data_IF_168735672794
#
_entry.id   IF_168735672794
#
_cell.length_a   1.000
_cell.length_b   1.000
_cell.length_c   1.000
_cell.angle_alpha   90.00
_cell.angle_beta   90.00
_cell.angle_gamma   90.00
#
_symmetry.space_group_name_H-M   'P 1'
#
loop_
_entity.id
_entity.type
_entity.pdbx_description
1 polymer ?
#
# COMPACT_ATOMS: atom_id res chain seq x y z
N UNK A 1 4.73 0.44 -6.81
CA UNK A 1 4.34 0.15 -5.05
C UNK A 1 3.94 2.15 -4.81
N UNK A 2 2.70 2.23 -4.20
CA UNK A 2 3.23 3.50 -3.53
C UNK A 2 2.66 3.69 -2.32
N UNK A 3 3.50 3.99 -1.17
CA UNK A 3 3.33 4.15 0.13
C UNK A 3 2.98 5.62 0.81
N UNK A 4 2.20 5.75 1.49
CA UNK A 4 2.23 7.34 2.54
C UNK A 4 2.44 6.95 3.86
N UNK A 5 3.44 8.03 4.32
CA UNK A 5 3.35 7.96 5.90
C UNK A 5 2.47 8.96 5.97
N UNK A 6 1.36 8.95 7.07
CA UNK A 6 0.76 9.63 7.69
C UNK A 6 0.61 10.54 8.75
N UNK A 7 2.12 9.79 9.75
CA UNK A 7 2.70 10.29 10.91
C UNK A 7 3.66 11.69 10.73
N UNK A 8 3.13 12.99 10.97
CA UNK A 8 4.15 13.97 10.98
C UNK A 8 5.92 14.16 11.64
N UNK A 9 5.31 14.02 12.43
CA UNK A 9 6.35 13.23 13.92
C UNK A 9 7.42 12.42 13.31
N UNK A 10 7.00 11.83 12.15
CA UNK A 10 7.75 10.77 12.45
C UNK A 10 9.01 11.01 10.53
N UNK A 11 8.09 12.13 10.01
CA UNK A 11 8.70 12.34 8.73
C UNK A 11 10.58 12.40 8.48
N UNK A 12 11.61 13.07 9.41
CA UNK A 12 12.71 12.77 9.45
C UNK A 12 13.18 11.66 9.77
N UNK A 13 12.61 10.95 10.60
CA UNK A 13 13.17 9.44 10.84
C UNK A 13 12.64 8.67 9.87
N UNK A 14 11.30 8.29 9.30
CA UNK A 14 11.28 7.28 7.68
C UNK A 14 12.33 7.55 7.09
N UNK A 15 12.77 8.20 6.40
CA UNK A 15 13.86 8.29 5.29
C UNK A 15 14.70 7.26 5.55
N UNK A 16 15.74 7.39 6.87
CA UNK A 16 16.80 7.12 7.52
C UNK A 16 16.49 5.88 7.30
N UNK A 17 15.45 5.13 8.48
CA UNK A 17 14.74 3.79 8.87
C UNK A 17 14.88 3.44 7.50
N UNK A 18 13.96 3.85 6.15
CA UNK A 18 13.75 3.04 4.58
C UNK A 18 15.09 2.52 4.14
N UNK A 19 16.07 3.83 4.47
CA UNK A 19 17.42 3.36 3.56
C UNK A 19 18.83 2.23 4.54
N UNK A 20 18.51 2.41 5.87
CA UNK A 20 19.02 1.48 6.73
C UNK A 20 17.90 -0.22 6.14
N UNK A 21 16.67 0.05 6.19
CA UNK A 21 15.88 -1.22 5.50
C UNK A 21 16.30 -1.70 4.20
N UNK A 22 17.23 -1.32 3.13
CA UNK A 22 17.53 -0.74 1.79
C UNK A 22 16.15 -1.15 1.04
N UNK A 23 14.88 -0.15 1.54
CA UNK A 23 14.10 -0.13 0.69
C UNK A 23 14.41 1.28 -0.24
N UNK A 24 14.16 1.02 -1.69
CA UNK A 24 14.29 2.24 -2.69
C UNK A 24 13.71 3.21 -3.01
N UNK A 25 12.00 2.95 -2.45
CA UNK A 25 11.24 4.04 -2.65
C UNK A 25 11.19 4.99 -1.79
N UNK A 26 10.74 6.08 -1.69
CA UNK A 26 10.17 7.67 -1.12
C UNK A 26 8.99 7.31 -0.54
N UNK A 27 8.31 7.56 0.24
CA UNK A 27 6.91 7.71 1.01
C UNK A 27 6.48 8.64 0.57
N UNK A 28 4.96 9.25 -0.11
CA UNK A 28 4.71 10.40 -0.41
C UNK A 28 4.21 10.55 1.37
N UNK A 29 3.83 11.62 1.72
CA UNK A 29 3.14 12.60 2.81
C UNK A 29 1.85 12.63 2.77
N UNK A 30 1.10 12.75 4.43
CA UNK A 30 -0.25 12.98 3.80
C UNK A 30 -0.14 12.75 5.94
N UNK A 31 -1.36 13.09 5.96
CA UNK A 31 -2.22 13.40 7.47
C UNK A 31 -3.50 12.34 7.43
N UNK A 32 -3.49 11.73 9.07
CA UNK A 32 -4.40 10.53 9.37
C UNK A 32 -5.79 11.49 8.82
N UNK A 33 -5.94 12.32 8.94
CA UNK A 33 -7.69 13.08 8.56
C UNK A 33 -7.73 12.89 7.16
N UNK A 34 -6.36 13.18 6.36
CA UNK A 34 -7.05 12.83 4.75
C UNK A 34 -7.27 11.12 4.43
N UNK A 35 -6.52 10.03 5.49
CA UNK A 35 -6.82 9.07 4.77
C UNK A 35 -7.95 8.53 5.05
N UNK A 36 -8.61 8.83 6.61
CA UNK A 36 -9.41 8.68 7.65
C UNK A 36 -10.77 8.71 5.96
N UNK A 37 -10.74 10.62 6.12
CA UNK A 37 -11.77 10.87 4.93
C UNK A 37 -11.62 10.17 3.13
N UNK A 38 -10.91 10.00 2.83
CA UNK A 38 -10.24 9.03 1.39
C UNK A 38 -10.68 7.76 1.42
N UNK A 39 -10.24 7.15 2.59
CA UNK A 39 -9.77 5.46 2.53
C UNK A 39 -10.23 4.83 3.37
N UNK A 40 -10.69 5.79 4.31
CA UNK A 40 -11.22 5.38 5.90
C UNK A 40 -10.50 4.01 6.23
N UNK A 41 -9.30 4.83 6.69
CA UNK A 41 -7.91 4.04 7.48
C UNK A 41 -7.98 4.95 8.89
N UNK A 42 -8.02 3.58 9.71
CA UNK A 42 -8.07 4.21 11.52
C UNK A 42 -7.04 3.83 12.12
N UNK A 43 -5.97 2.57 11.08
CA UNK A 43 -4.90 2.08 11.65
C UNK A 43 -3.88 2.18 10.85
N UNK A 44 -2.98 1.75 11.08
CA UNK A 44 -1.35 1.45 9.95
C UNK A 44 -0.55 -0.08 11.03
N UNK A 45 -0.14 -0.39 10.13
CA UNK A 45 -0.12 -0.58 8.61
C UNK A 45 -1.36 -0.78 7.83
N UNK A 46 -2.05 -0.43 6.97
CA UNK A 46 -3.01 -0.28 5.97
C UNK A 46 -2.67 -0.72 4.49
N UNK A 47 -3.10 -1.05 3.82
CA UNK A 47 -3.02 -1.40 2.47
C UNK A 47 -4.32 -1.70 1.43
N UNK A 48 -4.31 -1.35 0.13
CA UNK A 48 -5.22 -1.17 -0.67
C UNK A 48 -4.47 -1.77 -2.21
N UNK A 49 -5.15 -2.37 -3.14
CA UNK A 49 -5.13 -2.22 -4.60
C UNK A 49 -6.01 -1.60 -4.75
N UNK A 50 -5.82 -0.96 -6.22
CA UNK A 50 -6.20 0.37 -6.96
C UNK A 50 -6.03 -0.30 -8.24
N UNK A 51 -7.02 -0.30 -9.12
CA UNK A 51 -6.92 -0.16 -9.99
C UNK A 51 -6.82 1.07 -10.98
N UNK A 52 -6.60 0.95 -12.51
CA UNK A 52 -6.37 1.88 -13.61
C UNK A 52 -7.33 3.39 -13.46
N UNK A 53 -8.62 3.06 -12.66
CA UNK A 53 -9.60 3.86 -12.72
C UNK A 53 -9.80 4.40 -11.19
N UNK A 54 -8.67 4.36 -10.51
CA UNK A 54 -8.71 4.58 -8.92
C UNK A 54 -9.68 3.88 -7.86
N UNK A 55 -10.11 2.66 -8.15
CA UNK A 55 -11.07 2.45 -7.56
C UNK A 55 -10.35 1.02 -6.66
N UNK A 56 -10.50 0.55 -5.47
CA UNK A 56 -10.12 0.34 -4.48
C UNK A 56 -10.61 -1.45 -4.94
N UNK A 57 -9.90 -2.26 -5.41
CA UNK A 57 -10.06 -3.64 -5.92
C UNK A 57 -10.05 -4.89 -4.24
N UNK A 58 -9.07 -4.64 -3.48
CA UNK A 58 -9.04 -5.31 -2.55
C UNK A 58 -8.57 -4.75 -1.64
N UNK A 59 -8.22 -5.43 0.07
CA UNK A 59 -7.53 -4.77 0.51
C UNK A 59 -7.29 -5.79 1.58
N UNK A 60 -5.57 -6.54 1.18
CA UNK A 60 -5.36 -7.73 1.77
C UNK A 60 -4.89 -7.47 3.48
N UNK A 61 -4.99 -8.42 4.08
CA UNK A 61 -4.56 -8.72 4.95
C UNK A 61 -3.56 -9.59 5.12
N UNK A 62 -2.67 -9.77 5.26
CA UNK A 62 -1.21 -10.51 5.00
C UNK A 62 -1.06 -10.88 6.72
N UNK A 63 -1.13 -11.95 7.11
CA UNK A 63 -0.75 -12.47 8.47
C UNK A 63 0.20 -13.29 8.40
N UNK A 64 0.78 -14.77 7.46
CA UNK A 64 1.12 -15.66 7.17
C UNK A 64 1.75 -15.97 5.95
N UNK A 65 2.37 -16.92 5.25
CA UNK A 65 2.39 -17.37 4.02
C UNK A 65 1.15 -18.04 3.30
N UNK A 66 0.03 -18.40 3.70
CA UNK A 66 -1.08 -18.44 2.54
C UNK A 66 -1.84 -16.92 2.54
N UNK A 67 -2.26 -16.53 3.10
CA UNK A 67 -2.42 -14.97 3.10
C UNK A 67 -1.63 -14.02 2.28
N UNK A 68 -0.05 -13.97 2.17
CA UNK A 68 0.80 -14.09 1.60
C UNK A 68 0.92 -14.32 -0.37
N UNK A 69 0.36 -15.79 -0.06
CA UNK A 69 0.10 -16.18 -1.67
C UNK A 69 -1.11 -15.77 -2.18
N UNK A 70 -2.20 -15.23 -1.72
CA UNK A 70 -3.62 -15.31 -1.89
C UNK A 70 -3.10 -13.51 -2.95
N UNK A 71 -2.69 -12.58 -1.81
CA UNK A 71 -2.01 -11.75 -2.56
C UNK A 71 -1.60 -11.37 -3.77
N UNK A 72 -0.36 -12.66 -4.33
CA UNK A 72 0.33 -12.43 -5.24
C UNK A 72 -0.42 -13.01 -6.12
N UNK A 73 -1.61 -14.11 -5.81
CA UNK A 73 -2.46 -14.26 -6.89
C UNK A 73 -3.19 -12.97 -7.17
N UNK A 74 -3.75 -12.21 -6.65
CA UNK A 74 -4.74 -10.85 -6.44
C UNK A 74 -4.23 -9.45 -7.48
N UNK A 75 -2.53 -9.62 -7.53
CA UNK A 75 -1.62 -8.86 -8.07
C UNK A 75 -1.79 -9.50 -9.32
N UNK A 76 -1.12 -10.65 -9.43
CA UNK A 76 -1.15 -11.49 -11.00
C UNK A 76 -2.34 -11.06 -11.55
N UNK A 77 -3.55 -11.73 -11.32
CA UNK A 77 -5.20 -11.35 -11.63
C UNK A 77 -5.02 -9.98 -12.28
N UNK A 78 -4.28 -9.15 -11.44
CA UNK A 78 -4.87 -7.57 -11.69
C UNK A 78 -3.98 -7.12 -13.14
N UNK A 79 -2.68 -7.89 -12.85
CA UNK A 79 -1.92 -7.57 -14.21
C UNK A 79 -2.13 -7.79 -14.96
N UNK A 80 -2.76 -9.19 -15.37
CA UNK A 80 -3.11 -9.82 -16.39
C UNK A 80 -4.79 -9.42 -16.51
N UNK A 81 -5.12 -8.84 -16.36
CA UNK A 81 -6.49 -8.14 -16.57
C UNK A 81 -5.75 -6.84 -17.03
N UNK A 82 -5.11 -5.88 -16.98
CA UNK A 82 -4.19 -4.96 -16.92
C UNK A 82 -4.12 -5.32 -19.05
N UNK A 83 -3.18 -6.24 -18.93
CA UNK A 83 -2.25 -6.63 -20.05
C UNK A 83 -3.51 -7.34 -20.96
N UNK A 84 -4.90 -7.34 -20.72
CA UNK A 84 -5.90 -8.03 -21.22
C UNK A 84 -5.42 -9.34 -22.21
N UNK A 85 -5.14 -10.41 -21.12
CA UNK A 85 -4.47 -11.43 -20.87
C UNK A 85 -5.94 -12.63 -20.33
N UNK A 86 -6.66 -12.13 -20.73
CA UNK A 86 -7.79 -12.86 -19.84
C UNK A 86 -8.97 -13.18 -20.89
#
# INVERSE_FOLDING_TARGET
MLAINLEPAQRASVLPLLAAMRVGFVPLESEWAWAEQHFNIDGTPSAALIDAQGRIVFRPDVHDTPSRIVLERQVEALLDRAAGKM
#
